data_IF_184185036786
#
_entry.id   IF_184185036786
#
_cell.length_a   1.000
_cell.length_b   1.000
_cell.length_c   1.000
_cell.angle_alpha   90.00
_cell.angle_beta   90.00
_cell.angle_gamma   90.00
#
_symmetry.space_group_name_H-M   'P 1'
#
loop_
_entity.id
_entity.type
_entity.pdbx_description
1 polymer ?
#
# COMPACT_ATOMS: atom_id res chain seq x y z
N UNK A 1 21.28 15.82 -0.21
CA UNK A 1 20.72 14.91 0.64
C UNK A 1 20.00 15.21 1.48
N UNK A 2 19.42 16.19 2.39
CA UNK A 2 18.44 16.13 2.98
C UNK A 2 16.78 15.64 2.65
N UNK A 3 16.49 16.20 1.14
CA UNK A 3 14.77 15.56 0.90
C UNK A 3 15.00 13.98 0.64
N UNK A 4 16.34 13.28 0.35
CA UNK A 4 15.88 11.57 0.66
C UNK A 4 15.50 11.60 1.87
N UNK A 5 16.15 12.03 3.00
CA UNK A 5 14.98 11.44 4.56
C UNK A 5 13.28 12.06 4.10
N UNK A 6 13.23 13.21 3.92
CA UNK A 6 12.28 13.43 3.87
C UNK A 6 10.52 13.53 3.30
N UNK A 7 11.33 12.59 2.15
CA UNK A 7 10.55 11.51 1.17
C UNK A 7 9.97 10.55 1.81
N UNK A 8 10.48 9.18 2.43
CA UNK A 8 9.28 8.06 2.93
C UNK A 8 8.24 8.59 4.34
N UNK A 9 9.16 9.92 4.95
CA UNK A 9 7.93 10.72 5.73
C UNK A 9 6.68 11.23 4.99
N UNK A 10 7.16 12.02 3.99
CA UNK A 10 6.12 12.37 3.10
C UNK A 10 5.41 11.35 2.51
N UNK A 11 5.68 10.55 1.90
CA UNK A 11 5.21 9.28 1.59
C UNK A 11 4.15 8.65 2.57
N UNK A 12 4.72 8.39 3.82
CA UNK A 12 3.35 7.96 5.19
C UNK A 12 2.74 8.72 5.08
N UNK A 13 3.24 10.13 4.87
CA UNK A 13 1.53 11.57 5.71
C UNK A 13 0.95 11.26 4.17
N UNK A 14 1.50 11.42 2.85
CA UNK A 14 0.28 10.97 1.81
C UNK A 14 -0.50 10.12 1.68
N UNK A 15 0.09 8.78 2.64
CA UNK A 15 -1.12 7.73 2.73
C UNK A 15 -2.01 7.89 3.82
N UNK A 16 -1.42 8.80 4.62
CA UNK A 16 -2.63 8.74 5.76
C UNK A 16 -3.36 9.91 5.22
N UNK A 17 -3.34 10.65 4.27
CA UNK A 17 -4.41 11.63 3.81
C UNK A 17 -5.22 11.21 2.47
N UNK A 18 -4.66 10.19 1.64
CA UNK A 18 -5.44 9.16 1.02
C UNK A 18 -6.23 7.63 1.73
N UNK A 19 -5.68 7.57 3.01
CA UNK A 19 -6.50 6.86 3.65
C UNK A 19 -8.00 7.55 3.88
N UNK A 20 -8.84 8.03 3.74
CA UNK A 20 -10.11 8.65 3.91
C UNK A 20 -10.44 8.87 2.08
N UNK A 21 -10.94 7.97 1.33
CA UNK A 21 -11.94 7.94 1.13
C UNK A 21 -12.44 6.51 0.19
N UNK A 22 -13.51 5.38 1.11
CA UNK A 22 -14.46 5.27 0.17
C UNK A 22 -15.62 5.26 1.32
N UNK A 23 -16.63 5.83 1.15
CA UNK A 23 -17.94 6.20 2.29
C UNK A 23 -18.33 3.85 1.98
N UNK A 24 -17.91 3.48 3.09
CA UNK A 24 -18.67 1.99 3.18
C UNK A 24 -19.73 2.69 3.64
N UNK A 25 -21.06 2.34 2.95
CA UNK A 25 -22.21 2.64 3.37
C UNK A 25 -22.61 1.27 4.40
N UNK A 26 -22.88 1.59 5.33
CA UNK A 26 -23.25 0.42 6.48
C UNK A 26 -24.23 -0.81 6.62
N UNK A 27 -24.61 -1.32 4.79
CA UNK A 27 -25.54 -2.09 5.13
C UNK A 27 -24.79 -3.25 5.20
N UNK A 28 -24.97 -4.07 6.38
CA UNK A 28 -24.32 -5.58 6.76
C UNK A 28 -24.64 -6.37 5.61
N UNK A 29 -24.02 -6.44 4.41
CA UNK A 29 -23.18 -7.37 3.26
C UNK A 29 -22.96 -8.09 3.33
N UNK A 30 -23.09 -9.69 3.95
CA UNK A 30 -22.74 -10.28 4.04
C UNK A 30 -21.47 -10.39 3.67
N UNK A 31 -19.99 -10.55 4.89
CA UNK A 31 -18.79 -9.79 3.74
C UNK A 31 -18.16 -10.83 2.97
N UNK A 32 -18.57 -10.85 1.65
CA UNK A 32 -17.79 -11.96 0.89
C UNK A 32 -16.34 -11.41 0.95
N UNK A 33 -15.97 -12.76 0.75
CA UNK A 33 -13.97 -12.52 0.41
C UNK A 33 -13.99 -12.27 -1.16
N UNK A 34 -14.74 -12.19 -1.66
CA UNK A 34 -14.58 -11.68 -3.28
C UNK A 34 -15.90 -10.48 -3.23
N UNK A 35 -15.51 -9.81 -2.41
CA UNK A 35 -16.40 -8.04 -2.07
C UNK A 35 -15.48 -7.31 -3.09
N UNK A 36 -16.31 -6.24 -3.82
CA UNK A 36 -15.39 -5.39 -4.72
C UNK A 36 -14.54 -4.30 -3.89
N UNK A 37 -15.15 -4.22 -2.38
CA UNK A 37 -14.44 -3.60 -1.25
C UNK A 37 -12.93 -3.98 -1.41
N UNK A 38 -12.61 -5.27 -1.91
CA UNK A 38 -11.49 -6.32 -1.57
C UNK A 38 -10.70 -6.13 -2.73
N UNK A 39 -11.09 -5.89 -3.82
CA UNK A 39 -10.52 -5.60 -5.15
C UNK A 39 -9.75 -4.38 -5.28
N UNK A 40 -10.68 -3.54 -4.39
CA UNK A 40 -10.40 -1.87 -4.23
C UNK A 40 -9.21 -2.18 -3.26
N UNK A 41 -9.13 -2.98 -1.71
CA UNK A 41 -7.83 -2.85 -1.26
C UNK A 41 -6.62 -3.60 -1.82
N UNK A 42 -6.75 -4.70 -1.98
CA UNK A 42 -5.72 -5.44 -3.11
C UNK A 42 -5.38 -4.39 -3.98
N UNK A 43 -6.00 -3.21 -4.93
CA UNK A 43 -5.49 -2.32 -6.49
C UNK A 43 -4.89 -1.43 -5.87
N UNK A 44 -5.60 -0.95 -4.75
CA UNK A 44 -4.77 0.62 -3.72
C UNK A 44 -3.25 -0.10 -3.30
N UNK A 45 -3.27 -0.91 -2.97
CA UNK A 45 -2.19 -1.61 -1.94
C UNK A 45 -0.49 -1.59 -3.27
N UNK A 46 -1.39 -2.29 -4.45
CA UNK A 46 -0.66 -2.75 -5.28
C UNK A 46 0.13 -1.81 -5.98
N UNK A 47 -1.01 -0.51 -6.59
CA UNK A 47 -0.95 0.91 -7.05
C UNK A 47 0.70 1.29 -6.55
N UNK A 48 -0.24 1.90 -5.20
CA UNK A 48 0.76 2.43 -3.92
C UNK A 48 2.28 1.63 -3.71
N UNK A 49 2.63 0.60 -3.93
CA UNK A 49 3.72 -0.11 -3.73
C UNK A 49 4.66 0.20 -4.98
N UNK A 50 4.29 0.03 -6.14
CA UNK A 50 4.22 0.20 -6.89
C UNK A 50 4.93 2.12 -7.32
N UNK A 51 4.31 2.24 -7.44
CA UNK A 51 4.01 4.17 -7.31
C UNK A 51 5.35 4.39 -6.88
N UNK A 52 5.27 4.13 -5.53
CA UNK A 52 6.25 4.28 -4.25
C UNK A 52 7.80 4.02 -4.86
N UNK A 53 7.83 2.86 -5.07
CA UNK A 53 8.96 1.98 -5.87
C UNK A 53 9.64 2.85 -6.24
N UNK A 54 8.78 3.30 -7.71
CA UNK A 54 9.52 3.94 -9.34
C UNK A 54 9.76 5.82 -8.72
N UNK A 55 8.85 6.31 -7.77
CA UNK A 55 9.33 7.37 -7.32
C UNK A 55 10.81 7.78 -6.57
N UNK A 56 10.70 6.41 -5.81
CA UNK A 56 12.07 6.28 -5.14
C UNK A 56 13.35 6.08 -5.76
N UNK A 57 13.46 5.00 -6.83
CA UNK A 57 14.11 4.70 -8.19
C UNK A 57 14.27 5.92 -9.04
N UNK A 58 13.48 6.46 -9.82
CA UNK A 58 13.62 7.23 -10.47
C UNK A 58 13.74 8.93 -10.31
N UNK A 59 12.96 9.55 -9.24
CA UNK A 59 13.10 10.67 -9.02
C UNK A 59 14.18 10.73 -7.66
N UNK A 60 14.19 10.05 -7.09
CA UNK A 60 14.96 10.07 -5.34
C UNK A 60 16.23 9.49 -5.56
N UNK A 61 16.41 9.03 -6.64
CA UNK A 61 17.86 8.49 -6.96
C UNK A 61 18.59 7.10 -5.71
N UNK A 62 17.04 6.64 -5.49
CA UNK A 62 17.40 5.34 -4.18
C UNK A 62 17.66 3.88 -4.86
N UNK A 63 18.74 3.17 -4.37
CA UNK A 63 18.79 1.72 -4.40
C UNK A 63 17.69 0.93 -4.73
N UNK A 64 17.47 0.62 -5.40
CA UNK A 64 16.31 -0.63 -6.02
C UNK A 64 15.84 -1.34 -4.53
N UNK A 65 16.57 -2.71 -4.03
CA UNK A 65 16.85 -2.97 -3.09
C UNK A 65 15.91 -1.92 -1.88
N UNK A 66 16.76 -0.94 -1.38
CA UNK A 66 16.33 0.26 -0.31
C UNK A 66 14.93 0.28 -0.67
N UNK A 67 14.71 0.72 -2.13
CA UNK A 67 12.99 1.16 -2.37
C UNK A 67 12.39 0.87 -2.29
N UNK A 68 12.40 -1.16 -2.36
CA UNK A 68 11.31 -2.38 -2.30
C UNK A 68 10.99 -1.93 -0.35
N UNK A 69 12.24 -1.95 0.11
CA UNK A 69 12.10 -1.88 1.53
C UNK A 69 10.98 -0.99 2.09
N UNK A 70 11.16 0.32 1.85
CA UNK A 70 10.35 1.61 1.78
C UNK A 70 8.84 1.56 1.15
N UNK A 71 8.94 1.03 0.14
CA UNK A 71 7.44 1.06 -0.22
C UNK A 71 6.71 0.04 -0.23
N UNK A 72 7.24 -0.99 0.56
CA UNK A 72 6.69 -2.43 0.81
C UNK A 72 6.08 -1.63 2.65
N UNK A 73 6.52 -0.93 3.33
CA UNK A 73 6.77 -0.19 4.68
C UNK A 73 5.29 0.24 4.08
N UNK A 74 6.03 2.10 3.30
CA UNK A 74 4.84 2.73 3.15
C UNK A 74 3.30 2.10 3.17
N UNK A 75 3.37 1.19 2.27
CA UNK A 75 1.88 0.72 1.76
C UNK A 75 1.33 0.22 3.15
N UNK A 76 1.98 -1.10 3.39
CA UNK A 76 1.87 -1.71 4.89
C UNK A 76 1.45 -1.14 5.70
N UNK A 77 1.86 0.08 6.31
CA UNK A 77 1.62 0.86 7.09
C UNK A 77 -0.01 1.87 6.81
N UNK A 78 0.07 2.06 5.60
CA UNK A 78 -1.38 2.52 5.11
C UNK A 78 -2.83 1.80 5.48
N UNK A 79 -2.29 -0.03 4.72
CA UNK A 79 -3.47 -0.44 5.44
C UNK A 79 -3.68 -1.07 6.30
N UNK A 80 -2.65 -0.88 7.30
CA UNK A 80 -2.81 -1.03 9.05
C UNK A 80 -3.30 0.17 9.63
N UNK A 81 -3.02 1.18 9.06
CA UNK A 81 -3.56 2.66 9.47
C UNK A 81 -5.10 2.99 9.05
N UNK A 82 -5.31 2.31 8.21
CA UNK A 82 -6.70 2.77 7.82
C UNK A 82 -7.70 1.44 8.85
N UNK A 83 -7.25 0.20 8.63
CA UNK A 83 -8.35 -1.14 9.61
C UNK A 83 -8.34 -0.11 11.09
N UNK A 84 -7.07 0.29 11.89
CA UNK A 84 -7.46 1.09 13.14
C UNK A 84 -8.11 2.30 13.07
N UNK A 85 -8.05 3.12 12.08
CA UNK A 85 -8.89 4.20 11.69
C UNK A 85 -10.35 3.82 12.02
N UNK A 86 -10.72 2.86 11.22
CA UNK A 86 -12.08 1.99 10.67
C UNK A 86 -12.65 1.31 12.07
N UNK A 87 -11.81 0.90 12.79
CA UNK A 87 -11.98 0.14 14.40
C UNK A 87 -12.10 1.15 15.33
N UNK A 88 -12.00 2.43 15.44
CA UNK A 88 -11.96 3.80 16.20
C UNK A 88 -13.56 4.47 15.98
N UNK A 89 -14.04 3.93 14.56
CA UNK A 89 -15.55 4.59 13.96
C UNK A 89 -16.75 3.70 14.99
N UNK A 90 -17.84 4.48 15.56
CA UNK A 90 -19.18 3.89 16.35
C UNK A 90 -19.50 2.65 15.00
N UNK A 91 -19.24 1.59 16.03
CA UNK A 91 -19.72 0.27 15.07
C UNK A 91 -18.30 -0.32 14.00
N UNK A 92 -17.44 -0.12 13.96
CA UNK A 92 -16.33 0.21 13.30
C UNK A 92 -15.70 -1.54 13.56
N UNK A 93 -15.12 -2.32 13.02
CA UNK A 93 -14.61 -3.65 13.28
C UNK A 93 -13.07 -4.01 12.63
N UNK A 94 -12.12 -4.48 12.58
CA UNK A 94 -11.40 -4.02 12.17
C UNK A 94 -11.09 -5.60 11.55
N UNK A 95 -11.27 -5.34 9.77
CA UNK A 95 -11.38 -6.77 8.70
C UNK A 95 -10.45 -7.30 8.04
N UNK A 96 -10.03 -7.81 8.93
CA UNK A 96 -8.93 -9.22 8.23
C UNK A 96 -8.70 -9.70 7.06
N UNK A 97 -10.04 -9.40 6.48
CA UNK A 97 -10.12 -9.51 5.10
C UNK A 97 -9.04 -8.49 4.48
N UNK A 98 -9.44 -7.48 4.59
CA UNK A 98 -9.02 -5.99 4.02
C UNK A 98 -7.52 -6.03 3.97
N UNK A 99 -7.05 -6.48 5.62
CA UNK A 99 -5.46 -6.51 5.63
C UNK A 99 -4.88 -7.85 4.36
N UNK A 100 -5.86 -9.05 4.42
CA UNK A 100 -4.79 -10.30 3.81
C UNK A 100 -5.20 -10.11 2.14
N UNK A 101 -6.23 -8.98 1.35
CA UNK A 101 -6.49 -7.86 0.44
C UNK A 101 -5.44 -7.06 0.16
N UNK A 102 -4.91 -6.45 1.08
CA UNK A 102 -3.61 -5.53 1.09
C UNK A 102 -2.34 -6.33 0.75
N UNK A 103 -1.96 -7.26 1.88
CA UNK A 103 -0.93 -8.03 1.89
C UNK A 103 -0.84 -8.84 0.44
N UNK A 104 -1.71 -9.54 -0.17
CA UNK A 104 -1.90 -9.72 -1.52
C UNK A 104 -1.39 -8.82 -2.29
N UNK A 105 -2.27 -7.64 -2.78
CA UNK A 105 -1.50 -6.21 -3.48
C UNK A 105 0.09 -6.33 -3.36
N UNK A 106 0.66 -6.04 -1.88
CA UNK A 106 1.98 -5.84 -1.88
C UNK A 106 2.41 -6.80 -2.17
N UNK A 107 2.00 -7.77 -1.68
CA UNK A 107 3.44 -9.06 -2.67
C UNK A 107 3.29 -9.26 -4.23
N UNK A 108 2.19 -8.96 -4.57
CA UNK A 108 2.48 -9.07 -6.25
C UNK A 108 3.25 -7.78 -6.65
N UNK A 109 3.09 -6.72 -6.28
CA UNK A 109 4.14 -5.49 -6.31
C UNK A 109 5.43 -6.05 -6.32
N UNK A 110 5.79 -6.85 -5.11
CA UNK A 110 6.91 -7.11 -5.17
C UNK A 110 7.64 -8.22 -5.70
N UNK A 111 6.74 -8.73 -6.24
CA UNK A 111 7.36 -9.74 -7.18
C UNK A 111 7.12 -9.22 -9.09
N UNK A 112 6.67 -8.06 -9.18
CA UNK A 112 6.68 -7.63 -10.47
C UNK A 112 7.86 -6.73 -10.20
N UNK A 113 8.49 -5.77 -9.62
CA UNK A 113 9.67 -4.88 -8.81
C UNK A 113 10.50 -6.05 -9.01
N UNK A 114 10.48 -7.31 -8.50
CA UNK A 114 11.58 -7.87 -8.20
C UNK A 114 12.02 -8.89 -9.91
N UNK A 115 10.41 -8.93 -10.56
CA UNK A 115 11.11 -9.32 -12.18
C UNK A 115 11.68 -8.67 -13.09
N UNK A 116 11.54 -7.14 -12.84
CA UNK A 116 12.05 -5.64 -13.97
C UNK A 116 12.99 -5.87 -13.12
N UNK A 117 13.69 -5.90 -11.78
CA UNK A 117 14.73 -5.58 -10.95
C UNK A 117 15.91 -6.86 -11.80
N UNK A 118 15.65 -8.14 -11.94
CA UNK A 118 16.52 -9.22 -12.38
C UNK A 118 16.55 -9.39 -14.15
N UNK A 119 15.56 -8.57 -14.64
CA UNK A 119 15.74 -8.16 -16.22
C UNK A 119 16.97 -6.85 -16.32
N UNK A 120 17.05 -6.56 -15.74
CA UNK A 120 18.28 -4.81 -15.51
C UNK A 120 19.32 -5.51 -15.26
N UNK A 121 19.88 -6.63 -14.35
CA UNK A 121 20.55 -6.97 -14.18
C UNK A 121 21.19 -8.49 -15.35
N UNK A 122 20.38 -8.25 -16.79
CA UNK A 122 20.95 -9.40 -17.11
C UNK A 122 21.43 -8.71 -18.75
N UNK A 123 21.46 -7.48 -18.73
CA UNK A 123 21.98 -6.62 -19.40
C UNK A 123 23.16 -6.06 -19.34
#
# INVERSE_FOLDING_TARGET
>A
MKFKIYFPITLFLISFSFSETVKQDSIIVRDKWLAFDKVQHFTYSFLWTLSSQYILVNNMNFDERDAIHYSVMSSASAGVMKELYDMQKPRGYLSKKDLFANSLGILLACLVIQDNIKIDFRH
#
